data_IF_040130730632
#
_entry.id   IF_040130730632
#
_cell.length_a   1.000
_cell.length_b   1.000
_cell.length_c   1.000
_cell.angle_alpha   90.00
_cell.angle_beta   90.00
_cell.angle_gamma   90.00
#
_symmetry.space_group_name_H-M   'P 1'
#
loop_
_entity.id
_entity.type
_entity.pdbx_description
1 polymer ?
#
# COMPACT_ATOMS: atom_id res chain seq x y z
N UNK A 1 4.21 -23.95 -14.98
CA UNK A 1 4.11 -22.43 -14.83
C UNK A 1 4.52 -21.86 -15.13
N UNK A 2 4.19 -20.71 -16.35
CA UNK A 2 4.62 -20.34 -17.45
C UNK A 2 5.11 -18.73 -16.10
N UNK A 3 6.46 -18.71 -16.58
CA UNK A 3 6.93 -17.64 -16.20
C UNK A 3 6.95 -16.51 -17.58
N UNK A 4 5.77 -16.00 -17.26
CA UNK A 4 5.93 -14.64 -17.79
C UNK A 4 6.68 -13.65 -17.69
N UNK A 5 7.17 -13.56 -18.69
CA UNK A 5 8.84 -12.47 -18.87
C UNK A 5 8.15 -11.07 -18.56
N UNK A 6 8.01 -10.51 -17.36
CA UNK A 6 7.37 -9.38 -17.32
C UNK A 6 8.66 -8.38 -18.56
N UNK A 7 7.97 -7.60 -19.38
CA UNK A 7 8.55 -6.82 -20.15
C UNK A 7 8.77 -5.62 -19.07
N UNK A 8 10.00 -6.02 -18.59
CA UNK A 8 10.83 -4.35 -17.60
C UNK A 8 10.88 -3.37 -17.91
N UNK A 9 10.47 -3.29 -19.45
CA UNK A 9 10.63 -1.94 -19.93
C UNK A 9 8.65 -1.03 -19.66
N UNK A 10 8.20 -1.77 -19.88
CA UNK A 10 6.90 -1.66 -19.74
C UNK A 10 6.71 -1.64 -18.32
N UNK A 11 6.92 -2.14 -17.28
CA UNK A 11 7.41 -2.18 -15.74
C UNK A 11 7.34 -1.08 -15.90
N UNK A 12 8.62 -0.87 -15.67
CA UNK A 12 9.35 0.42 -15.57
C UNK A 12 8.63 2.06 -15.71
N UNK A 13 7.93 2.25 -17.06
CA UNK A 13 6.90 2.73 -17.35
C UNK A 13 5.75 2.87 -16.20
N UNK A 14 5.10 1.97 -16.02
CA UNK A 14 4.00 1.62 -15.38
C UNK A 14 4.14 2.09 -13.75
N UNK A 15 5.72 1.98 -13.60
CA UNK A 15 5.99 2.54 -11.85
C UNK A 15 6.25 3.99 -12.16
N UNK A 16 6.72 4.39 -12.95
CA UNK A 16 6.14 5.74 -13.27
C UNK A 16 5.54 6.72 -13.36
N UNK A 17 4.27 6.32 -13.86
CA UNK A 17 3.20 6.39 -13.70
C UNK A 17 2.49 6.16 -12.90
N UNK A 18 2.42 5.12 -12.04
CA UNK A 18 2.16 4.81 -10.82
C UNK A 18 2.81 5.90 -9.47
N UNK A 19 3.62 6.49 -9.85
CA UNK A 19 4.10 7.54 -8.49
C UNK A 19 3.56 8.91 -9.37
N UNK A 20 3.13 9.47 -10.35
CA UNK A 20 2.72 10.20 -10.73
C UNK A 20 0.88 10.53 -10.63
N UNK A 21 0.46 9.65 -10.62
CA UNK A 21 -0.86 9.16 -10.22
C UNK A 21 -0.69 9.29 -8.59
N UNK A 22 0.34 8.88 -7.78
CA UNK A 22 -0.06 8.76 -6.71
C UNK A 22 0.46 10.53 -6.28
N UNK A 23 1.20 11.43 -6.66
CA UNK A 23 1.42 12.86 -6.43
C UNK A 23 -0.48 13.43 -6.95
N UNK A 24 -0.72 13.11 -7.70
CA UNK A 24 -1.90 13.59 -8.35
C UNK A 24 -3.38 13.49 -7.50
N UNK A 25 -2.96 12.78 -6.61
CA UNK A 25 -4.07 11.97 -5.58
C UNK A 25 -4.18 12.58 -4.54
N UNK A 26 -3.19 13.24 -4.39
CA UNK A 26 -2.66 14.50 -3.21
C UNK A 26 -2.04 13.76 -1.90
N UNK A 27 -1.99 12.11 -2.21
CA UNK A 27 -1.12 11.49 -1.04
C UNK A 27 0.52 11.37 -0.85
N UNK A 28 1.08 12.10 -1.73
CA UNK A 28 2.19 12.35 -1.83
C UNK A 28 2.80 13.77 -1.75
N UNK A 29 3.58 13.90 -1.34
CA UNK A 29 4.23 15.58 -1.32
C UNK A 29 6.04 15.68 -1.39
N UNK A 30 6.30 16.22 -3.00
CA UNK A 30 7.47 16.20 -3.53
C UNK A 30 8.06 15.06 -3.29
N UNK A 31 9.23 14.82 -2.70
CA UNK A 31 10.23 13.30 -2.88
C UNK A 31 10.20 12.46 -1.66
N UNK A 32 8.93 12.75 -0.82
CA UNK A 32 8.77 11.95 0.15
C UNK A 32 8.63 10.25 0.18
N UNK A 33 7.67 9.75 -0.59
CA UNK A 33 7.36 8.82 -0.94
C UNK A 33 8.37 7.55 -1.87
N UNK A 34 8.03 6.60 -2.05
CA UNK A 34 8.69 5.60 -2.41
C UNK A 34 7.72 4.21 -2.92
N UNK A 35 8.28 3.64 -3.78
CA UNK A 35 7.77 2.48 -4.74
C UNK A 35 8.21 1.59 -5.21
N UNK A 36 7.95 0.21 -4.61
CA UNK A 36 8.73 -0.70 -5.54
C UNK A 36 8.12 -1.90 -5.87
N UNK A 37 8.38 -2.41 -6.69
CA UNK A 37 8.37 -3.91 -7.27
C UNK A 37 8.74 -4.87 -7.90
N UNK A 38 8.55 -6.42 -7.32
CA UNK A 38 9.03 -7.25 -7.36
C UNK A 38 9.71 -7.79 -8.72
N UNK A 39 10.50 -7.92 -9.47
CA UNK A 39 11.21 -8.66 -10.41
C UNK A 39 11.27 -10.52 -10.30
N UNK A 40 11.74 -11.38 -11.48
CA UNK A 40 12.39 -11.99 -11.43
C UNK A 40 13.65 -12.53 -10.11
N UNK A 41 14.46 -11.98 -10.12
CA UNK A 41 15.83 -11.66 -9.40
C UNK A 41 15.99 -10.73 -8.51
N UNK A 42 15.12 -9.62 -7.89
CA UNK A 42 15.16 -8.91 -7.01
C UNK A 42 14.03 -8.31 -7.28
N UNK A 43 13.81 -6.58 -7.51
CA UNK A 43 13.26 -5.42 -7.52
C UNK A 43 13.64 -4.30 -7.80
N UNK A 44 12.19 -3.83 -8.69
CA UNK A 44 12.96 -2.07 -8.97
C UNK A 44 12.10 -1.46 -8.04
N UNK A 45 13.28 -0.31 -7.35
CA UNK A 45 12.76 0.89 -6.93
C UNK A 45 12.67 2.33 -7.26
N UNK A 46 12.20 3.44 -6.75
CA UNK A 46 12.25 5.06 -7.26
C UNK A 46 13.20 5.28 -6.47
N UNK A 47 14.46 5.92 -6.96
CA UNK A 47 15.67 6.64 -6.78
C UNK A 47 15.44 7.68 -5.56
N UNK A 48 16.15 8.05 -4.99
CA UNK A 48 16.41 8.89 -3.82
C UNK A 48 16.24 10.42 -4.58
N UNK A 49 15.06 11.28 -3.91
CA UNK A 49 15.23 12.78 -3.93
C UNK A 49 14.81 13.03 -5.36
N UNK A 50 14.46 11.91 -6.50
CA UNK A 50 13.80 12.78 -7.53
C UNK A 50 12.54 12.99 -7.66
N UNK A 51 11.97 13.89 -8.02
CA UNK A 51 10.99 14.13 -8.36
C UNK A 51 10.21 13.38 -9.33
N UNK A 52 8.57 12.93 -8.87
CA UNK A 52 8.09 12.37 -10.04
C UNK A 52 7.65 12.75 -11.37
N UNK A 53 7.38 13.82 -11.25
CA UNK A 53 7.39 14.53 -12.50
C UNK A 53 8.50 14.55 -13.88
N UNK A 54 9.87 14.34 -12.81
CA UNK A 54 10.67 14.53 -14.17
C UNK A 54 11.76 13.25 -13.82
N UNK A 55 10.77 12.24 -13.31
CA UNK A 55 11.53 10.80 -13.51
C UNK A 55 11.26 10.41 -14.75
N UNK A 56 12.00 9.29 -14.75
CA UNK A 56 12.22 8.46 -16.21
C UNK A 56 12.04 7.06 -15.69
N UNK A 57 11.66 6.42 -16.43
CA UNK A 57 11.49 4.76 -16.95
C UNK A 57 13.55 3.97 -16.02
N UNK A 58 14.65 5.14 -17.13
CA UNK A 58 15.78 4.46 -16.93
C UNK A 58 15.78 5.06 -15.47
N UNK A 59 15.34 5.62 -14.79
CA UNK A 59 16.36 6.44 -13.26
C UNK A 59 15.85 5.21 -12.14
N UNK A 60 14.22 4.35 -12.83
CA UNK A 60 14.28 3.50 -11.62
C UNK A 60 15.43 2.83 -11.28
N UNK A 61 15.80 2.11 -10.38
CA UNK A 61 16.73 1.48 -9.97
C UNK A 61 16.91 0.11 -9.23
N UNK A 62 17.06 -0.86 -9.86
CA UNK A 62 17.39 -2.19 -9.70
C UNK A 62 18.31 -2.88 -8.55
N UNK A 63 17.64 -3.73 -7.73
CA UNK A 63 18.33 -4.16 -6.58
C UNK A 63 18.05 -5.59 -6.46
N UNK A 64 19.12 -6.17 -5.84
CA UNK A 64 19.35 -7.66 -5.41
C UNK A 64 18.83 -7.93 -3.84
N UNK A 65 17.89 -8.73 -3.64
CA UNK A 65 17.54 -9.26 -1.77
C UNK A 65 18.45 -9.21 -1.11
N UNK A 66 20.01 -9.03 -1.60
CA UNK A 66 21.59 -8.70 -0.62
C UNK A 66 21.35 -7.61 -0.47
N UNK A 67 20.84 -7.04 -1.04
CA UNK A 67 21.22 -5.15 -1.00
C UNK A 67 21.76 -4.40 -1.82
N UNK A 68 22.53 -5.48 -3.08
CA UNK A 68 23.36 -4.89 -4.69
C UNK A 68 22.35 -4.06 -4.91
N UNK A 69 23.00 -3.14 -5.89
CA UNK A 69 21.68 -2.16 -6.59
C UNK A 69 22.87 -1.93 -8.22
N UNK A 70 22.01 -1.65 -9.23
CA UNK A 70 22.43 -1.07 -10.51
C UNK A 70 21.81 0.29 -10.82
N UNK A 71 22.68 1.17 -11.59
CA UNK A 71 22.10 2.67 -11.78
C UNK A 71 22.72 3.42 -10.62
N UNK A 72 20.78 4.46 -10.18
CA UNK A 72 20.81 5.70 -9.62
C UNK A 72 21.11 4.89 -7.70
N UNK A 73 21.67 6.15 -7.05
CA UNK A 73 21.16 5.51 -5.52
C UNK A 73 19.59 5.15 -5.21
N UNK A 74 18.89 4.41 -5.06
CA UNK A 74 17.54 3.48 -4.66
C UNK A 74 17.47 4.83 -3.86
N UNK A 75 15.80 4.50 -3.32
CA UNK A 75 15.52 5.42 -1.83
C UNK A 75 16.27 4.60 -0.87
N UNK A 76 16.60 6.09 -0.09
CA UNK A 76 17.11 5.84 1.35
C UNK A 76 16.49 4.23 2.17
N UNK A 77 15.26 4.56 2.18
CA UNK A 77 14.13 3.33 2.49
C UNK A 77 14.04 1.94 2.03
N UNK A 78 14.91 1.66 1.17
CA UNK A 78 14.88 0.12 0.10
C UNK A 78 14.51 -1.09 1.21
N UNK A 79 15.47 -0.80 2.52
CA UNK A 79 15.38 -1.42 3.49
C UNK A 79 13.65 -2.16 3.50
N UNK A 80 13.03 -1.37 4.07
CA UNK A 80 11.84 -2.07 4.35
C UNK A 80 10.64 -2.88 3.17
N UNK A 81 11.30 -1.98 1.87
CA UNK A 81 10.87 -2.80 0.51
C UNK A 81 11.45 -4.05 0.76
N UNK A 82 12.62 -4.19 0.70
CA UNK A 82 13.70 -5.30 0.13
C UNK A 82 12.94 -6.51 1.31
N UNK A 83 12.41 -6.33 3.05
CA UNK A 83 12.23 -7.08 3.76
C UNK A 83 10.90 -7.39 3.51
N UNK A 84 9.86 -6.31 3.38
CA UNK A 84 8.64 -6.88 3.06
C UNK A 84 8.62 -7.96 1.80
N UNK A 85 9.36 -7.59 0.88
CA UNK A 85 9.34 -8.56 -0.45
C UNK A 85 9.95 -9.46 0.06
N UNK A 86 10.81 -9.67 0.91
CA UNK A 86 11.41 -11.30 1.12
C UNK A 86 10.35 -12.07 1.83
N UNK A 87 9.81 -11.56 2.91
CA UNK A 87 9.12 -11.86 3.75
C UNK A 87 7.72 -12.28 3.28
N UNK A 88 7.27 -11.70 2.38
CA UNK A 88 5.93 -11.50 1.68
C UNK A 88 5.49 -12.11 0.43
N UNK A 89 6.14 -13.41 0.59
CA UNK A 89 6.03 -14.08 -1.11
C UNK A 89 4.67 -13.50 -2.38
N UNK A 90 4.07 -13.43 -1.18
CA UNK A 90 2.18 -12.91 -1.96
C UNK A 90 2.19 -11.59 -2.27
N UNK A 91 3.25 -10.80 -2.27
CA UNK A 91 3.38 -9.47 -2.17
C UNK A 91 4.00 -9.21 -3.49
N UNK A 92 3.40 -8.07 -4.44
CA UNK A 92 4.93 -7.77 -6.07
C UNK A 92 5.14 -6.28 -5.44
N UNK A 93 3.89 -5.80 -4.86
CA UNK A 93 4.78 -4.19 -4.86
C UNK A 93 4.19 -3.57 -3.39
N UNK A 94 5.09 -2.57 -2.91
CA UNK A 94 5.47 -1.79 -1.78
C UNK A 94 5.20 -0.44 -2.11
N UNK A 95 4.29 0.22 -1.36
CA UNK A 95 4.43 1.85 -2.00
C UNK A 95 3.99 2.68 -0.53
N UNK A 96 4.71 3.60 -0.38
CA UNK A 96 5.43 4.16 0.96
C UNK A 96 4.91 5.86 0.78
N UNK A 97 4.33 6.27 1.66
CA UNK A 97 4.10 7.78 1.24
C UNK A 97 3.66 8.44 2.81
N UNK A 98 3.83 9.62 2.60
CA UNK A 98 3.95 10.77 4.14
C UNK A 98 1.93 11.44 3.62
N UNK A 99 1.24 10.87 3.90
CA UNK A 99 -0.43 11.28 3.12
C UNK A 99 -0.43 11.89 4.67
N UNK A 100 -1.36 12.80 4.96
CA UNK A 100 -1.70 14.07 5.70
C UNK A 100 -2.24 13.00 7.06
N UNK A 101 -3.11 12.59 6.85
CA UNK A 101 -4.31 12.29 7.90
C UNK A 101 -3.50 10.97 8.55
N UNK A 102 -2.78 9.88 7.23
CA UNK A 102 -2.18 8.70 7.96
C UNK A 102 -0.98 9.11 9.40
N UNK A 103 -0.24 10.10 8.49
CA UNK A 103 1.06 10.68 8.94
C UNK A 103 0.37 11.32 10.67
N UNK A 104 -0.74 12.42 10.57
CA UNK A 104 -1.29 12.85 11.85
C UNK A 104 -1.56 11.52 12.61
N UNK A 105 -2.14 10.48 12.04
CA UNK A 105 -1.83 9.17 13.10
C UNK A 105 -1.09 8.78 13.26
N UNK A 106 -0.09 8.92 12.90
CA UNK A 106 1.00 8.02 12.96
C UNK A 106 1.62 9.05 13.80
N UNK A 107 2.26 10.22 13.90
CA UNK A 107 2.54 11.43 14.58
C UNK A 107 2.01 11.05 16.51
N UNK A 108 0.75 10.41 16.55
CA UNK A 108 0.71 9.60 18.08
C UNK A 108 0.27 8.93 18.27
N UNK A 109 1.28 7.64 17.31
CA UNK A 109 1.23 6.13 17.69
C UNK A 109 -0.31 5.96 17.75
N UNK A 110 -1.33 6.25 17.08
CA UNK A 110 -2.52 5.66 16.72
C UNK A 110 -2.79 4.39 15.96
N UNK A 111 -2.98 3.48 16.43
CA UNK A 111 -4.12 2.35 15.44
C UNK A 111 -5.50 2.71 14.93
N UNK A 112 -5.42 2.50 13.54
CA UNK A 112 -7.00 2.90 13.41
C UNK A 112 -7.92 1.57 13.39
N UNK A 113 -8.89 1.54 14.52
CA UNK A 113 -9.58 0.64 14.69
C UNK A 113 -10.73 0.25 13.55
N UNK A 114 -11.42 -0.78 13.72
CA UNK A 114 -12.55 -0.98 12.84
C UNK A 114 -14.05 -0.16 13.45
N UNK A 115 -13.86 1.15 13.04
CA UNK A 115 -14.52 2.13 13.38
C UNK A 115 -15.67 2.16 12.11
N UNK A 116 -14.85 2.06 10.96
CA UNK A 116 -15.73 1.75 9.39
C UNK A 116 -15.13 0.10 9.01
N UNK A 117 -16.21 -0.34 8.59
CA UNK A 117 -16.01 -1.88 7.77
C UNK A 117 -14.98 -1.61 6.56
N UNK A 118 -14.67 -0.77 5.97
CA UNK A 118 -13.36 -0.52 5.00
C UNK A 118 -12.24 -0.60 5.43
N UNK A 119 -11.73 -0.72 7.43
CA UNK A 119 -10.45 -0.75 7.51
C UNK A 119 -10.07 -2.50 7.54
N UNK A 120 -11.64 -3.28 6.93
CA UNK A 120 -10.70 -4.83 6.49
C UNK A 120 -10.13 -5.00 5.67
N UNK A 121 -10.03 -3.83 4.68
CA UNK A 121 -8.84 -3.80 3.53
C UNK A 121 -7.47 -4.15 3.52
N UNK A 122 -6.88 -3.44 4.99
CA UNK A 122 -6.10 -3.76 5.53
C UNK A 122 -5.37 -5.00 5.40
N UNK A 123 -6.55 -6.39 5.65
CA UNK A 123 -6.34 -7.56 5.67
C UNK A 123 -6.39 -7.70 6.97
N UNK A 124 -7.00 -7.21 7.56
CA UNK A 124 -7.56 -7.19 9.11
C UNK A 124 -8.60 -6.39 10.02
N UNK A 125 -9.05 -6.36 11.12
CA UNK A 125 -9.59 -5.81 11.93
C UNK A 125 -8.75 -3.83 12.50
N UNK A 126 -7.61 -4.15 12.10
CA UNK A 126 -6.63 -2.92 12.26
C UNK A 126 -6.14 -2.52 11.46
N UNK A 127 -5.68 -1.26 10.77
CA UNK A 127 -4.44 -0.61 10.43
C UNK A 127 -3.44 -0.23 11.58
N UNK A 128 -2.23 -1.20 12.07
CA UNK A 128 -1.38 -0.88 12.96
C UNK A 128 -0.61 0.54 12.89
N UNK A 129 0.35 0.86 13.86
CA UNK A 129 1.15 1.68 13.85
C UNK A 129 2.27 1.23 14.73
N UNK A 130 2.98 1.42 13.53
CA UNK A 130 4.59 0.66 13.93
C UNK A 130 5.72 1.30 14.73
N UNK A 131 6.19 0.84 15.72
CA UNK A 131 6.70 1.49 16.52
C UNK A 131 8.39 2.81 15.96
N UNK A 132 8.37 4.09 16.53
CA UNK A 132 8.98 5.19 15.52
C UNK A 132 10.92 4.14 15.51
N UNK A 133 11.41 4.12 14.10
CA UNK A 133 12.60 4.20 14.17
C UNK A 133 13.29 5.15 13.03
N UNK A 134 14.61 5.31 13.18
CA UNK A 134 14.90 6.63 12.50
C UNK A 134 15.15 6.25 10.75
N UNK A 135 14.29 6.77 9.77
CA UNK A 135 14.21 6.48 8.28
C UNK A 135 15.40 5.99 7.91
N UNK A 136 15.54 4.35 7.35
CA UNK A 136 16.18 3.91 6.26
C UNK A 136 17.19 3.29 7.19
N UNK A 137 17.15 2.96 8.70
CA UNK A 137 17.29 1.80 9.06
C UNK A 137 17.04 0.93 9.10
N UNK A 138 17.52 -0.65 9.25
CA UNK A 138 17.42 -1.73 9.60
C UNK A 138 16.07 -1.87 10.57
N UNK A 139 16.42 -1.45 12.06
CA UNK A 139 15.33 -1.10 12.75
C UNK A 139 14.26 -0.72 12.30
N UNK A 140 13.45 0.51 11.83
CA UNK A 140 12.49 0.90 10.85
C UNK A 140 11.83 -0.49 10.56
N UNK A 141 12.60 -0.90 9.09
CA UNK A 141 12.07 -2.36 8.37
C UNK A 141 11.75 -3.31 9.53
N UNK A 142 12.70 -4.08 10.67
CA UNK A 142 11.79 -4.77 11.77
C UNK A 142 10.77 -4.54 12.16
N UNK A 143 10.51 -3.11 12.62
CA UNK A 143 9.17 -2.78 13.19
C UNK A 143 7.79 -2.85 12.09
N UNK A 144 8.44 -2.27 10.74
CA UNK A 144 7.17 -2.48 9.91
C UNK A 144 6.62 -3.55 9.57
N UNK A 145 7.71 -5.01 9.57
CA UNK A 145 7.58 -6.09 9.59
C UNK A 145 6.58 -6.44 10.61
N UNK A 146 6.74 -6.35 11.64
CA UNK A 146 5.80 -6.38 13.03
C UNK A 146 4.24 -6.04 12.98
N UNK A 147 4.17 -4.77 12.29
CA UNK A 147 2.66 -3.99 12.20
C UNK A 147 2.12 -4.76 11.41
N UNK A 148 2.88 -5.21 9.85
CA UNK A 148 2.25 -5.49 8.67
C UNK A 148 2.22 -7.56 8.60
N UNK A 149 2.72 -7.92 10.20
CA UNK A 149 1.76 -9.22 10.16
C UNK A 149 0.24 -9.54 10.12
N UNK A 150 0.12 -10.24 8.82
CA UNK A 150 -1.26 -10.67 8.79
C UNK A 150 -2.24 -9.26 8.20
N UNK A 151 -1.31 -8.34 7.64
CA UNK A 151 -1.96 -7.18 7.35
C UNK A 151 -1.16 -6.89 5.80
N UNK A 152 -2.10 -5.82 4.81
CA UNK A 152 -1.71 -5.21 4.05
C UNK A 152 -1.33 -3.78 3.83
N UNK A 153 -1.68 -3.10 5.01
CA UNK A 153 -0.56 -1.42 4.78
C UNK A 153 -0.88 -1.49 6.73
N UNK A 154 -0.05 -0.42 6.92
CA UNK A 154 0.51 0.39 8.22
C UNK A 154 0.87 1.46 8.27
N UNK A 155 1.10 2.55 9.35
CA UNK A 155 1.71 3.28 9.82
C UNK A 155 2.32 3.32 10.66
N UNK A 156 3.74 4.44 10.02
CA UNK A 156 4.96 4.06 10.94
C UNK A 156 5.27 5.62 11.92
N UNK A 157 5.37 5.31 13.04
CA UNK A 157 5.38 6.28 14.18
C UNK A 157 6.00 7.34 13.98
N UNK A 158 5.61 8.44 13.59
CA UNK A 158 5.86 9.74 13.30
C UNK A 158 6.57 10.27 11.80
N UNK A 159 6.50 9.26 11.03
CA UNK A 159 6.72 9.33 9.76
C UNK A 159 5.37 9.34 8.71
N UNK A 160 4.70 8.15 8.05
CA UNK A 160 4.04 7.78 7.31
C UNK A 160 3.07 6.51 7.13
N UNK A 161 2.86 6.01 6.29
CA UNK A 161 2.35 4.86 5.36
C UNK A 161 2.77 3.90 5.07
N UNK A 162 2.53 2.34 5.04
CA UNK A 162 3.11 1.57 4.04
C UNK A 162 2.06 0.97 3.25
N UNK A 163 1.47 0.94 2.30
CA UNK A 163 0.43 0.18 1.64
C UNK A 163 1.03 -1.28 0.46
N UNK A 164 0.74 -2.50 0.91
CA UNK A 164 0.84 -3.40 -0.56
C UNK A 164 -0.02 -3.91 -1.11
N UNK A 165 0.45 -4.79 -2.59
CA UNK A 165 -0.03 -4.81 -3.32
C UNK A 165 0.54 -6.22 -4.19
N UNK A 166 -0.63 -6.88 -4.76
CA UNK A 166 -0.10 -7.89 -6.09
C UNK A 166 0.10 -6.96 -7.30
N UNK A 167 -0.44 -5.73 -7.78
CA UNK A 167 -0.18 -5.01 -8.81
C UNK A 167 -0.07 -3.45 -8.03
N UNK A 168 0.45 -2.24 -8.97
CA UNK A 168 0.88 -1.18 -9.05
C UNK A 168 -0.91 -0.28 -8.53
N UNK A 169 -1.84 -0.76 -9.30
CA UNK A 169 -2.91 -0.22 -9.13
C UNK A 169 -3.47 -0.20 -7.77
N UNK A 170 -3.31 -1.77 -7.27
CA UNK A 170 -4.08 -2.48 -5.83
C UNK A 170 -3.26 -1.40 -4.99
N UNK A 171 -1.95 -1.85 -4.56
CA UNK A 171 -1.18 -0.82 -3.51
C UNK A 171 -1.98 0.66 -3.96
N UNK A 172 -1.40 1.13 -4.93
CA UNK A 172 -2.23 2.69 -4.82
C UNK A 172 -3.16 2.62 -4.73
N UNK A 173 -4.20 2.37 -4.51
CA UNK A 173 -5.87 1.81 -4.22
C UNK A 173 -5.54 1.95 -2.59
N UNK A 174 -5.08 0.77 -2.42
CA UNK A 174 -4.73 0.77 -0.85
C UNK A 174 -4.17 1.69 0.20
N UNK A 175 -3.79 2.36 -0.95
CA UNK A 175 -2.52 3.73 0.26
C UNK A 175 -3.64 5.12 -0.08
N UNK A 176 -4.04 5.41 -1.08
CA UNK A 176 -5.59 6.32 -1.23
C UNK A 176 -6.60 6.10 0.26
N UNK A 177 -6.80 4.94 0.29
CA UNK A 177 -8.23 4.04 1.02
C UNK A 177 -7.41 4.14 2.71
N UNK A 178 -6.52 4.25 2.84
CA UNK A 178 -5.86 4.46 4.25
C UNK A 178 -5.66 5.53 4.49
N UNK A 179 -5.26 6.73 3.31
CA UNK A 179 -5.50 7.99 3.74
C UNK A 179 -6.92 8.36 3.97
N UNK A 180 -7.70 7.99 3.26
CA UNK A 180 -9.30 8.33 3.50
C UNK A 180 -9.63 7.47 4.80
N UNK A 181 -9.90 6.36 5.22
CA UNK A 181 -10.13 5.93 6.59
C UNK A 181 -9.45 6.88 7.91
N UNK A 182 -7.98 7.23 7.22
CA UNK A 182 -7.20 7.89 8.65
C UNK A 182 -8.20 9.40 8.39
N UNK A 183 -8.30 9.89 7.87
CA UNK A 183 -9.46 11.18 7.78
C UNK A 183 -10.36 11.25 7.85
N UNK A 184 -11.21 10.65 7.89
CA UNK A 184 -12.97 10.12 8.30
C UNK A 184 -12.02 9.70 9.81
N UNK A 185 -11.06 9.23 10.50
CA UNK A 185 -10.73 8.79 11.73
C UNK A 185 -10.52 9.81 12.47
N UNK A 186 -9.61 10.81 12.08
CA UNK A 186 -9.29 11.86 12.93
C UNK A 186 -10.80 12.71 12.95
N UNK A 187 -11.48 12.89 11.74
CA UNK A 187 -12.54 13.40 11.92
C UNK A 187 -13.78 13.26 12.77
N UNK A 188 -13.76 12.03 13.11
CA UNK A 188 -14.80 11.01 14.00
C UNK A 188 -14.47 11.23 15.65
N UNK A 189 -13.25 11.44 15.49
CA UNK A 189 -12.89 11.71 16.89
C UNK A 189 -12.94 12.98 17.58
N UNK A 190 -13.23 14.06 16.80
CA UNK A 190 -13.74 15.28 16.94
C UNK A 190 -14.66 14.96 17.79
N UNK A 191 -15.78 14.60 17.34
CA UNK A 191 -16.77 13.89 17.92
C UNK A 191 -16.94 13.02 19.04
N UNK A 192 -16.17 12.59 19.46
CA UNK A 192 -15.52 11.46 20.70
C UNK A 192 -15.40 9.81 19.94
N UNK A 193 -14.43 9.05 20.61
CA UNK A 193 -14.30 8.05 20.29
C UNK A 193 -15.78 7.47 19.84
N UNK A 194 -15.40 7.09 18.04
CA UNK A 194 -16.31 6.26 17.01
C UNK A 194 -16.60 4.82 17.81
N UNK A 195 -17.73 4.19 17.64
CA UNK A 195 -17.92 2.58 18.07
C UNK A 195 -17.01 1.97 17.12
N UNK A 196 -16.83 0.68 17.58
CA UNK A 196 -15.83 -0.23 16.69
C UNK A 196 -16.93 -0.88 16.28
N UNK A 197 -16.89 -1.81 15.20
CA UNK A 197 -17.80 -3.11 14.77
C UNK A 197 -16.61 -4.18 15.48
N UNK A 198 -17.46 -5.16 16.01
CA UNK A 198 -16.80 -6.12 16.81
C UNK A 198 -15.89 -7.39 15.51
N UNK A 199 -15.06 -7.85 16.13
CA UNK A 199 -13.99 -9.06 15.17
C UNK A 199 -14.66 -9.96 14.71
N UNK A 200 -16.12 -10.30 15.23
CA UNK A 200 -16.72 -11.47 14.43
C UNK A 200 -17.51 -11.29 13.23
N UNK A 201 -18.52 -9.55 13.44
CA UNK A 201 -18.75 -8.94 11.92
C UNK A 201 -17.63 -8.57 11.38
N UNK A 202 -16.44 -8.16 11.19
CA UNK A 202 -15.20 -7.88 10.69
C UNK A 202 -15.02 -9.16 10.07
N UNK A 203 -15.12 -10.02 10.35
CA UNK A 203 -14.52 -11.46 9.49
C UNK A 203 -15.68 -12.15 8.48
N UNK A 204 -16.64 -11.75 9.12
CA UNK A 204 -17.77 -11.77 7.88
C UNK A 204 -17.68 -10.69 6.89
N UNK A 205 -17.09 -9.67 6.59
CA UNK A 205 -17.02 -8.30 6.29
C UNK A 205 -15.42 -8.80 5.30
N UNK A 206 -14.72 -9.29 5.80
CA UNK A 206 -13.12 -9.66 5.19
C UNK A 206 -13.88 -10.78 4.15
N UNK A 207 -14.46 -12.06 4.80
CA UNK A 207 -14.77 -12.88 3.64
C UNK A 207 -15.86 -12.65 2.52
N UNK A 208 -16.93 -11.36 3.00
CA UNK A 208 -17.49 -10.58 2.12
C UNK A 208 -16.63 -10.07 0.94
N UNK A 209 -15.52 -9.12 1.64
CA UNK A 209 -14.70 -7.92 0.44
C UNK A 209 -13.47 -9.62 -0.67
N UNK A 210 -13.89 -10.76 0.03
CA UNK A 210 -12.70 -11.35 -0.44
C UNK A 210 -13.38 -12.18 -1.77
N UNK A 211 -14.70 -12.60 -1.70
CA UNK A 211 -16.04 -13.06 -2.57
C UNK A 211 -15.97 -12.27 -3.46
N UNK A 212 -16.05 -10.85 -3.36
CA UNK A 212 -16.42 -9.56 -4.67
C UNK A 212 -15.50 -8.87 -4.68
N UNK A 213 -14.19 -9.16 -4.39
CA UNK A 213 -13.03 -8.97 -5.21
C UNK A 213 -12.65 -7.29 -4.72
N UNK A 214 -13.07 -7.44 -3.47
CA UNK A 214 -13.75 -5.63 -3.43
C UNK A 214 -12.29 -5.14 -3.20
N UNK A 215 -11.60 -3.93 -4.10
CA UNK A 215 -10.51 -3.00 -4.43
C UNK A 215 -10.35 -3.08 -5.39
N UNK A 216 -10.11 -4.13 -6.41
CA UNK A 216 -9.76 -4.52 -7.35
C UNK A 216 -10.55 -4.45 -8.59
N UNK A 217 -10.02 -3.69 -9.94
CA UNK A 217 -10.98 -3.59 -10.90
C UNK A 217 -11.43 -4.26 -11.37
N UNK A 218 -12.70 -4.05 -12.29
CA UNK A 218 -13.85 -4.33 -12.15
C UNK A 218 -14.08 -5.84 -11.73
N UNK A 219 -15.30 -6.33 -11.51
CA UNK A 219 -15.79 -7.64 -10.68
C UNK A 219 -15.94 -8.21 -12.62
N UNK A 220 -15.59 -9.47 -12.15
CA UNK A 220 -16.08 -10.20 -13.74
C UNK A 220 -17.41 -10.86 -13.44
N UNK A 221 -18.50 -10.55 -14.37
CA UNK A 221 -19.88 -11.24 -14.29
C UNK A 221 -19.56 -12.76 -13.24
N UNK A 222 -20.41 -12.59 -12.96
CA UNK A 222 -20.95 -13.97 -12.30
C UNK A 222 -20.46 -14.07 -10.43
N UNK A 223 -20.59 -13.26 -9.65
CA UNK A 223 -20.09 -13.02 -8.37
C UNK A 223 -21.56 -12.92 -7.42
N UNK A 224 -21.74 -13.26 -6.61
CA UNK A 224 -23.16 -13.97 -5.91
C UNK A 224 -24.39 -12.72 -5.70
N UNK A 225 -23.89 -11.55 -6.03
CA UNK A 225 -25.09 -10.34 -6.03
C UNK A 225 -25.21 -9.73 -7.47
N UNK A 226 -25.04 -9.91 -8.23
CA UNK A 226 -25.18 -9.32 -9.32
C UNK A 226 -26.74 -8.90 -9.55
N UNK A 227 -27.46 -7.34 -9.35
CA UNK A 227 -28.51 -7.11 -9.84
C UNK A 227 -28.60 -7.11 -11.40
N UNK A 228 -29.92 -7.75 -11.28
CA UNK A 228 -30.13 -8.62 -12.86
C UNK A 228 -30.25 -7.54 -13.71
N UNK A 229 -30.40 -7.50 -15.48
CA UNK A 229 -31.11 -6.09 -16.22
C UNK A 229 -31.93 -6.58 -16.43
N UNK A 230 -33.03 -5.47 -16.19
CA UNK A 230 -34.73 -5.76 -16.76
C UNK A 230 -34.70 -6.87 -18.13
N UNK A 231 -35.42 -7.79 -17.62
CA UNK A 231 -35.67 -8.16 -18.65
C UNK A 231 -36.59 -6.90 -19.76
N UNK A 232 -35.80 -7.05 -21.19
CA UNK A 232 -36.80 -6.12 -22.34
C UNK A 232 -37.73 -7.27 -22.52
N UNK A 233 -39.23 -6.69 -21.96
CA UNK A 233 -40.46 -7.77 -22.33
C UNK A 233 -40.60 -7.14 -24.11
N UNK A 234 -39.72 -8.77 -25.04
CA UNK A 234 -40.47 -8.90 -26.28
C UNK A 234 -41.74 -8.00 -26.71
#
# INVERSE_FOLDING_TARGET
MSTQHTDIAALRRDMVDTCRKMNASGINQGTAGNLSVRTATGFLVTPSSLAYDTMTPGDLVEMDFDGTYTGRRPSSEWRFHRDILKNRPDINVVLHCHSIYATTLACHHKTIPSFHYMTGVAGGTTVRCAEYATFGTQALSDHALVALKDRLACLLGQHGQISLGKTLEGALWLAIEIETLSRMYVQALTLGEPPVLPDDEMARVIEQMRKMSYGHAPDAEGVNDIARPKSLVS
#
